data_IF_418797838688
#
_entry.id   IF_418797838688
#
_cell.length_a   1.000
_cell.length_b   1.000
_cell.length_c   1.000
_cell.angle_alpha   90.00
_cell.angle_beta   90.00
_cell.angle_gamma   90.00
#
_symmetry.space_group_name_H-M   'P 1'
#
loop_
_entity.id
_entity.type
_entity.pdbx_description
1 polymer ?
#
# COMPACT_ATOMS: atom_id res chain seq x y z
N UNK A 1 -12.17 40.27 7.08
CA UNK A 1 -13.71 40.09 7.17
C UNK A 1 -14.12 39.00 8.17
N UNK A 2 -14.19 39.09 9.26
CA UNK A 2 -14.26 37.75 10.17
C UNK A 2 -15.83 36.84 10.09
N UNK A 3 -15.74 36.01 10.00
CA UNK A 3 -17.09 34.73 10.42
C UNK A 3 -16.73 33.91 11.74
N UNK A 4 -17.24 34.42 12.58
CA UNK A 4 -17.54 33.61 13.73
C UNK A 4 -18.82 32.53 13.49
N UNK A 5 -18.34 31.68 14.48
CA UNK A 5 -18.70 30.35 14.23
C UNK A 5 -19.63 30.22 15.77
N UNK A 6 -20.31 29.85 17.00
CA UNK A 6 -20.89 30.24 17.93
C UNK A 6 -20.09 28.73 18.58
N UNK A 7 -19.29 28.97 20.10
CA UNK A 7 -19.57 28.64 20.83
C UNK A 7 -20.16 27.56 21.82
N UNK A 8 -20.33 26.81 22.20
CA UNK A 8 -20.68 26.02 23.33
C UNK A 8 -19.78 24.60 23.87
N UNK A 9 -19.07 24.70 24.66
CA UNK A 9 -18.90 24.13 25.97
C UNK A 9 -18.80 22.50 25.96
N UNK A 10 -18.27 21.49 26.24
CA UNK A 10 -16.87 21.45 26.92
C UNK A 10 -16.02 20.18 27.26
N UNK A 11 -14.97 19.42 26.41
CA UNK A 11 -14.15 19.56 27.37
C UNK A 11 -13.03 19.46 26.95
N UNK A 12 -12.18 20.10 27.84
CA UNK A 12 -10.51 20.39 27.91
C UNK A 12 -9.30 19.31 27.86
N UNK A 13 -8.04 19.35 26.71
CA UNK A 13 -7.27 18.86 26.53
C UNK A 13 -6.58 19.33 25.30
N UNK A 14 -5.74 20.55 25.79
CA UNK A 14 -4.63 21.18 25.21
C UNK A 14 -3.69 20.35 24.49
N UNK A 15 -4.19 20.40 22.64
CA UNK A 15 -3.12 20.97 21.69
C UNK A 15 -2.04 21.67 21.64
N UNK A 16 -0.58 21.64 22.40
CA UNK A 16 -0.10 23.04 21.67
C UNK A 16 0.42 23.03 20.34
N UNK A 17 -0.03 24.41 19.51
CA UNK A 17 0.41 24.19 17.79
C UNK A 17 1.26 25.36 18.56
N UNK A 18 1.83 25.11 18.40
CA UNK A 18 3.76 25.78 17.98
C UNK A 18 4.06 26.82 16.76
N UNK A 19 3.70 27.90 16.57
CA UNK A 19 3.55 28.88 14.84
C UNK A 19 5.37 29.18 15.14
N UNK A 20 6.11 29.18 14.17
CA UNK A 20 7.19 29.54 13.40
C UNK A 20 7.79 30.63 13.76
N UNK A 21 8.46 30.96 15.09
CA UNK A 21 9.11 32.34 14.85
C UNK A 21 10.69 32.39 14.32
N UNK A 22 11.04 32.95 13.18
CA UNK A 22 12.63 33.26 12.86
C UNK A 22 13.06 33.76 14.20
N UNK A 23 14.29 33.14 14.89
CA UNK A 23 15.58 33.20 15.92
C UNK A 23 15.86 32.43 16.44
N UNK A 24 17.35 32.35 16.47
CA UNK A 24 18.17 31.64 16.84
C UNK A 24 18.23 31.54 17.99
N UNK A 25 18.27 30.57 18.64
CA UNK A 25 18.21 30.29 19.70
C UNK A 25 18.77 29.48 20.24
N UNK A 26 19.80 29.02 21.29
CA UNK A 26 20.81 27.83 21.35
C UNK A 26 20.20 26.96 22.50
N UNK A 27 20.67 25.88 21.93
CA UNK A 27 20.17 24.32 22.68
C UNK A 27 21.18 24.89 24.39
N UNK A 28 19.89 25.12 25.14
CA UNK A 28 19.14 25.38 26.64
C UNK A 28 17.89 24.55 26.89
N UNK A 29 17.18 23.91 27.68
CA UNK A 29 16.47 23.57 28.18
C UNK A 29 15.66 22.95 27.49
N UNK A 30 16.18 21.35 27.23
CA UNK A 30 15.44 20.15 27.02
C UNK A 30 15.27 19.78 28.60
N UNK A 31 14.65 19.96 29.29
CA UNK A 31 14.32 19.13 30.78
C UNK A 31 14.08 18.11 30.39
N UNK A 32 15.15 17.38 31.28
CA UNK A 32 15.45 15.77 31.31
C UNK A 32 14.16 15.27 31.78
N UNK A 33 12.90 14.48 31.20
CA UNK A 33 12.29 13.77 31.82
C UNK A 33 12.57 12.25 32.70
N UNK A 34 12.67 12.74 33.32
CA UNK A 34 13.55 11.39 34.49
C UNK A 34 12.81 10.15 35.03
N UNK A 35 12.19 9.42 34.11
CA UNK A 35 11.65 8.35 34.48
C UNK A 35 12.10 7.20 34.51
N UNK A 36 12.76 6.91 35.49
CA UNK A 36 13.59 5.44 36.12
C UNK A 36 14.16 4.39 35.11
N UNK A 37 15.71 4.58 35.20
CA UNK A 37 16.77 3.62 35.66
C UNK A 37 17.58 3.00 34.49
N UNK A 38 16.66 3.03 33.24
CA UNK A 38 17.02 2.28 31.93
C UNK A 38 17.24 2.93 31.12
N UNK A 39 17.81 3.96 31.17
CA UNK A 39 17.86 5.33 29.88
C UNK A 39 18.04 4.73 28.83
N UNK A 40 17.27 4.26 27.53
CA UNK A 40 17.70 3.86 26.02
C UNK A 40 16.54 5.08 25.92
N UNK A 41 17.08 6.77 25.80
CA UNK A 41 16.07 7.87 25.23
C UNK A 41 16.70 7.82 23.66
N UNK A 42 15.63 7.04 22.76
CA UNK A 42 15.95 7.46 21.94
C UNK A 42 14.83 8.66 21.15
N UNK A 43 16.16 8.93 20.66
CA UNK A 43 16.03 10.86 20.23
C UNK A 43 14.94 10.88 18.55
N UNK A 44 14.48 12.13 19.02
CA UNK A 44 13.40 12.33 17.56
C UNK A 44 14.74 12.50 16.43
N UNK A 45 14.13 11.76 15.51
CA UNK A 45 14.85 11.54 14.15
C UNK A 45 14.60 13.22 13.39
N UNK A 46 16.23 13.65 13.24
CA UNK A 46 16.05 15.31 12.41
C UNK A 46 15.64 15.65 11.32
N UNK A 47 15.20 14.58 10.48
CA UNK A 47 15.14 14.71 8.66
C UNK A 47 13.62 14.78 8.95
N UNK A 48 12.89 14.61 10.00
CA UNK A 48 11.74 14.69 9.87
C UNK A 48 10.70 16.05 9.83
N UNK A 49 9.94 15.91 8.93
CA UNK A 49 9.54 17.02 8.96
C UNK A 49 8.40 17.64 9.88
N UNK A 50 7.50 16.62 10.25
CA UNK A 50 6.82 16.12 11.40
C UNK A 50 6.84 15.20 12.15
N UNK A 51 6.06 15.31 13.82
CA UNK A 51 5.67 14.73 14.26
C UNK A 51 4.66 14.26 14.84
N UNK A 52 3.96 12.94 14.75
CA UNK A 52 2.72 13.05 16.11
C UNK A 52 3.35 11.72 16.88
N UNK A 53 3.10 12.77 18.43
CA UNK A 53 3.77 12.36 19.63
C UNK A 53 1.97 11.69 19.98
N UNK A 54 2.66 10.29 20.30
CA UNK A 54 0.99 9.61 21.06
C UNK A 54 1.96 8.88 22.43
N UNK A 55 0.42 9.03 23.64
CA UNK A 55 0.79 8.69 25.08
C UNK A 55 0.58 7.25 24.80
N UNK A 56 1.01 6.70 25.55
CA UNK A 56 0.82 4.84 25.89
C UNK A 56 1.42 4.41 26.56
N UNK A 57 0.42 3.45 27.56
CA UNK A 57 1.04 2.67 28.46
C UNK A 57 2.65 1.71 28.23
N UNK A 58 3.79 1.51 28.89
CA UNK A 58 4.35 0.73 29.14
C UNK A 58 3.95 -0.42 28.17
N UNK A 59 4.66 -0.98 26.98
CA UNK A 59 4.45 -2.32 26.59
C UNK A 59 3.29 -2.20 25.73
N UNK A 60 2.40 -2.07 25.45
CA UNK A 60 1.00 -1.31 24.90
C UNK A 60 1.03 -1.54 23.61
N UNK A 61 2.16 -2.01 22.44
CA UNK A 61 1.85 -2.32 21.10
C UNK A 61 0.78 -2.06 20.27
N UNK A 62 -0.23 -2.99 21.08
CA UNK A 62 -1.72 -3.02 19.97
C UNK A 62 -2.43 -1.86 20.17
N UNK A 63 -2.20 -1.09 21.17
CA UNK A 63 -2.63 0.43 20.98
C UNK A 63 -2.08 0.95 19.93
N UNK A 64 -0.55 1.02 19.71
CA UNK A 64 0.54 1.85 19.15
C UNK A 64 0.08 1.08 17.41
N UNK A 65 -0.05 0.15 17.68
CA UNK A 65 -0.13 -0.14 15.98
C UNK A 65 -1.36 0.02 15.75
N UNK A 66 -2.52 0.01 16.67
CA UNK A 66 -3.89 0.28 16.24
C UNK A 66 -4.11 2.10 15.82
N UNK A 67 -3.70 2.74 16.28
CA UNK A 67 -3.68 4.10 16.37
C UNK A 67 -2.68 4.38 14.99
N UNK A 68 -1.44 4.16 14.72
CA UNK A 68 -1.22 4.17 13.59
C UNK A 68 -2.10 3.35 12.31
N UNK A 69 -2.66 2.33 12.37
CA UNK A 69 -3.84 1.65 11.23
C UNK A 69 -4.79 3.20 11.45
N UNK A 70 -5.48 3.30 12.25
CA UNK A 70 -6.27 4.60 12.16
C UNK A 70 -6.08 5.92 11.43
N UNK A 71 -5.16 5.99 11.44
CA UNK A 71 -4.21 7.46 10.84
C UNK A 71 -4.04 7.39 9.71
N UNK A 72 -3.48 6.21 8.90
CA UNK A 72 -3.01 5.74 7.85
C UNK A 72 -4.54 5.36 6.85
N UNK A 73 -5.54 5.21 7.41
CA UNK A 73 -6.62 4.72 7.01
C UNK A 73 -7.20 6.36 6.68
N UNK A 74 -7.51 7.25 8.08
CA UNK A 74 -7.77 8.39 8.04
C UNK A 74 -7.37 9.25 6.78
N UNK A 75 -5.66 9.00 6.71
CA UNK A 75 -5.03 10.25 5.86
C UNK A 75 -5.54 9.37 4.53
N UNK A 76 -4.93 8.19 4.15
CA UNK A 76 -5.95 7.37 2.59
C UNK A 76 -7.30 7.71 2.49
N UNK A 77 -8.16 8.24 3.29
CA UNK A 77 -9.38 8.97 2.96
C UNK A 77 -9.86 9.98 3.00
N UNK A 78 -9.08 11.12 3.84
CA UNK A 78 -8.82 12.38 3.53
C UNK A 78 -8.38 13.30 2.92
N UNK A 79 -7.36 12.72 2.09
CA UNK A 79 -6.49 13.55 1.03
C UNK A 79 -7.48 13.37 -0.27
N UNK A 80 -8.55 12.31 -0.35
CA UNK A 80 -9.33 12.40 -1.87
C UNK A 80 -10.40 13.57 -1.61
N UNK A 81 -10.73 14.08 -0.64
CA UNK A 81 -11.23 15.27 -0.82
C UNK A 81 -10.66 16.50 -0.88
N UNK A 82 -9.23 16.71 -0.63
CA UNK A 82 -8.53 17.76 -0.84
C UNK A 82 -7.01 18.24 -1.89
N UNK A 83 -7.17 16.35 -2.88
CA UNK A 83 -6.92 16.54 -4.16
C UNK A 83 -7.91 16.77 -4.90
N UNK A 84 -8.86 16.48 -4.85
CA UNK A 84 -10.53 17.10 -5.56
C UNK A 84 -10.77 18.46 -5.89
N UNK A 85 -10.02 19.43 -4.88
CA UNK A 85 -10.21 20.61 -5.01
C UNK A 85 -9.06 21.30 -6.13
N UNK A 86 -8.66 20.52 -6.87
CA UNK A 86 -7.79 21.86 -7.93
C UNK A 86 -7.72 21.23 -9.40
N UNK A 87 -8.37 20.04 -9.67
CA UNK A 87 -8.31 19.25 -10.74
C UNK A 87 -9.44 18.83 -11.32
N UNK A 88 -10.11 18.81 -12.11
CA UNK A 88 -11.57 18.14 -12.64
C UNK A 88 -11.11 16.70 -13.11
N UNK A 89 -9.97 16.54 -12.86
CA UNK A 89 -9.14 15.24 -13.83
C UNK A 89 -8.12 14.64 -12.99
N UNK A 90 -9.12 14.50 -11.06
CA UNK A 90 -8.27 13.68 -10.45
C UNK A 90 -8.28 12.20 -10.25
N UNK A 91 -7.62 11.23 -11.14
CA UNK A 91 -7.73 10.05 -11.56
C UNK A 91 -8.20 9.28 -10.54
N UNK A 92 -8.37 9.58 -9.07
CA UNK A 92 -8.36 8.78 -7.70
C UNK A 92 -10.28 9.49 -7.19
N UNK A 93 -11.21 8.92 -7.29
CA UNK A 93 -12.33 8.98 -6.75
C UNK A 93 -12.36 7.40 -5.45
N UNK A 94 -11.26 7.23 -5.44
CA UNK A 94 -10.99 6.07 -4.85
C UNK A 94 -9.74 6.61 -3.77
N UNK A 95 -9.83 5.48 -2.65
CA UNK A 95 -8.39 5.77 -1.71
C UNK A 95 -7.51 5.82 -1.78
N UNK A 96 -6.25 6.44 -1.45
CA UNK A 96 -4.92 6.73 -1.30
C UNK A 96 -4.67 5.43 -1.24
N UNK A 97 -3.71 4.03 -2.28
CA UNK A 97 -3.39 2.94 -1.54
C UNK A 97 -1.91 3.10 -0.52
N UNK A 98 -2.53 2.82 0.11
CA UNK A 98 -1.05 2.85 1.33
C UNK A 98 -0.22 0.81 0.96
N UNK A 99 1.20 1.28 0.69
CA UNK A 99 1.65 0.17 0.99
C UNK A 99 2.25 0.21 2.19
N UNK A 100 2.78 -1.13 2.53
CA UNK A 100 3.85 -1.04 4.24
C UNK A 100 5.56 -1.73 3.47
N UNK A 101 6.77 -1.71 3.84
CA UNK A 101 7.80 -1.63 3.40
C UNK A 101 8.56 -1.99 4.71
N UNK A 102 9.13 -3.52 4.46
CA UNK A 102 9.44 -4.10 5.74
C UNK A 102 11.13 -4.34 5.67
N UNK A 103 11.60 -3.35 6.16
CA UNK A 103 12.91 -4.13 5.57
C UNK A 103 13.81 -4.69 7.55
N UNK A 104 13.17 -5.36 7.88
CA UNK A 104 13.42 -5.68 9.56
C UNK A 104 12.90 -5.34 10.62
N UNK A 105 13.27 -6.00 11.60
CA UNK A 105 12.41 -5.70 12.93
C UNK A 105 12.33 -7.13 13.64
N UNK A 106 11.59 -6.99 14.91
CA UNK A 106 11.09 -8.07 16.55
C UNK A 106 10.49 -8.19 16.03
N UNK A 107 9.37 -8.67 16.77
CA UNK A 107 8.43 -9.62 16.58
C UNK A 107 6.98 -8.12 17.00
N UNK A 108 7.13 -7.17 17.61
CA UNK A 108 6.32 -6.07 17.18
C UNK A 108 6.63 -5.84 16.26
N UNK A 109 7.34 -5.85 15.21
CA UNK A 109 7.73 -5.34 13.71
C UNK A 109 6.04 -6.32 12.97
N UNK A 110 6.73 -7.94 13.72
CA UNK A 110 6.22 -9.08 12.91
C UNK A 110 4.66 -9.09 13.21
N UNK A 111 3.97 -8.29 14.39
CA UNK A 111 2.93 -7.98 14.74
C UNK A 111 2.16 -7.23 13.85
N UNK A 112 3.03 -5.93 13.98
CA UNK A 112 2.26 -4.91 12.65
C UNK A 112 2.30 -5.29 11.44
N UNK A 113 3.02 -6.10 10.89
CA UNK A 113 3.21 -6.97 9.49
C UNK A 113 1.76 -7.65 9.46
N UNK A 114 1.59 -8.12 10.77
CA UNK A 114 0.31 -9.69 10.35
C UNK A 114 -1.18 -8.15 10.30
N UNK A 115 -1.21 -7.08 10.82
CA UNK A 115 -2.17 -6.78 11.31
C UNK A 115 -2.27 -5.43 10.12
N UNK A 116 -1.34 -5.22 9.29
CA UNK A 116 -1.37 -4.49 8.41
C UNK A 116 -2.26 -5.61 6.94
N UNK A 117 -1.45 -6.85 6.70
CA UNK A 117 -2.23 -7.43 5.79
C UNK A 117 -3.77 -8.47 6.17
N UNK A 118 -4.26 -8.38 7.49
CA UNK A 118 -5.39 -8.56 7.82
C UNK A 118 -6.29 -7.21 7.22
N UNK A 119 -5.83 -5.97 7.60
CA UNK A 119 -6.45 -4.90 6.82
C UNK A 119 -6.48 -4.85 5.26
N UNK A 120 -5.67 -5.43 4.88
CA UNK A 120 -5.79 -5.41 3.21
C UNK A 120 -5.07 -4.55 3.04
N UNK A 121 -3.78 -4.07 3.73
CA UNK A 121 -2.68 -3.36 3.13
C UNK A 121 -1.80 -4.37 2.35
N UNK A 122 -1.46 -4.35 1.33
CA UNK A 122 -0.04 -4.79 1.18
C UNK A 122 0.94 -4.65 1.46
N UNK A 123 2.01 -5.58 1.55
CA UNK A 123 3.48 -5.50 2.38
C UNK A 123 4.68 -6.06 1.15
N UNK A 124 5.65 -4.95 0.70
CA UNK A 124 6.77 -4.96 0.61
C UNK A 124 7.75 -5.70 1.23
N UNK A 125 8.13 -7.09 1.47
CA UNK A 125 9.42 -7.49 2.15
C UNK A 125 10.70 -7.29 1.39
N UNK A 126 11.46 -6.57 1.75
CA UNK A 126 12.87 -6.48 1.41
C UNK A 126 13.85 -7.29 1.58
N UNK A 127 14.10 -8.50 0.75
CA UNK A 127 15.09 -9.60 0.87
C UNK A 127 16.74 -9.72 1.26
N UNK A 128 17.03 -10.23 2.39
CA UNK A 128 18.63 -9.97 2.62
C UNK A 128 18.89 -9.24 3.67
N UNK A 129 17.69 -8.45 4.48
CA UNK A 129 18.17 -7.47 5.08
C UNK A 129 17.81 -8.11 6.48
N UNK A 130 18.01 -8.95 6.99
CA UNK A 130 17.62 -10.10 8.20
C UNK A 130 15.99 -10.24 9.12
N UNK A 131 16.95 -10.51 10.25
CA UNK A 131 15.51 -10.75 11.38
C UNK A 131 14.42 -11.11 10.74
N UNK A 132 12.72 -10.11 11.25
CA UNK A 132 11.65 -11.08 10.99
C UNK A 132 11.68 -11.08 9.13
N UNK A 133 12.34 -10.06 8.47
CA UNK A 133 12.13 -9.94 7.33
C UNK A 133 12.56 -10.85 6.48
N UNK A 134 13.72 -11.75 6.85
CA UNK A 134 13.98 -13.02 5.85
C UNK A 134 13.67 -13.83 6.66
N UNK A 135 12.50 -14.48 7.50
CA UNK A 135 11.61 -15.29 8.47
C UNK A 135 10.62 -15.01 7.11
N UNK A 136 9.94 -13.98 7.12
CA UNK A 136 8.81 -13.86 6.79
C UNK A 136 9.31 -14.36 5.13
N UNK A 137 10.19 -14.31 4.49
CA UNK A 137 10.07 -14.33 2.74
C UNK A 137 10.41 -16.15 2.90
N UNK A 138 11.03 -16.67 4.06
CA UNK A 138 11.34 -17.88 4.19
C UNK A 138 9.80 -18.44 3.92
N UNK A 139 9.01 -17.90 4.71
CA UNK A 139 7.60 -18.73 4.90
C UNK A 139 7.02 -18.18 4.33
N UNK A 140 7.02 -17.27 3.11
CA UNK A 140 6.12 -17.35 2.09
C UNK A 140 6.77 -17.78 0.67
N UNK A 141 8.05 -18.11 0.77
CA UNK A 141 9.09 -18.39 -0.31
C UNK A 141 8.07 -20.59 -0.46
N UNK A 142 8.16 -20.70 0.94
CA UNK A 142 7.70 -22.54 1.18
C UNK A 142 5.90 -22.54 1.08
N UNK A 143 5.60 -21.56 1.31
CA UNK A 143 4.04 -21.10 0.55
C UNK A 143 4.06 -21.46 -0.18
N UNK A 144 4.65 -20.64 -1.23
CA UNK A 144 4.53 -20.75 -2.68
C UNK A 144 5.09 -21.62 -3.62
N UNK A 145 6.13 -21.96 -3.01
CA UNK A 145 6.08 -23.52 -3.76
C UNK A 145 5.37 -24.54 -3.78
N UNK A 146 4.49 -24.58 -2.39
CA UNK A 146 3.99 -25.80 -2.20
C UNK A 146 2.18 -25.35 -2.51
N UNK A 147 2.05 -24.09 -2.91
CA UNK A 147 0.85 -23.84 -3.80
C UNK A 147 1.27 -24.29 -5.29
N UNK A 148 2.31 -23.69 -5.90
CA UNK A 148 2.92 -24.12 -7.10
C UNK A 148 2.66 -25.68 -7.32
N UNK A 149 2.77 -26.09 -6.80
CA UNK A 149 2.89 -28.18 -6.53
C UNK A 149 1.89 -28.48 -6.80
N UNK A 150 0.43 -27.77 -6.02
CA UNK A 150 -1.14 -28.43 -6.28
C UNK A 150 -1.55 -27.59 -7.31
N UNK A 151 -2.39 -28.02 -8.06
CA UNK A 151 -2.62 -27.40 -8.94
C UNK A 151 -3.62 -26.01 -8.86
N UNK A 152 -3.21 -25.38 -9.92
CA UNK A 152 -3.80 -24.12 -9.99
C UNK A 152 -5.57 -23.44 -9.49
N UNK A 153 -6.17 -24.55 -9.00
CA UNK A 153 -7.89 -24.30 -8.76
C UNK A 153 -8.28 -24.91 -7.63
N UNK A 154 -7.01 -25.14 -6.38
CA UNK A 154 -7.55 -26.20 -5.48
C UNK A 154 -7.31 -24.22 -4.41
N UNK A 155 -8.29 -23.66 -3.24
CA UNK A 155 -8.12 -22.66 -2.38
C UNK A 155 -6.55 -23.34 -1.52
N UNK A 156 -5.63 -22.50 -1.01
CA UNK A 156 -4.77 -23.21 -0.38
C UNK A 156 -5.04 -23.29 0.68
N UNK A 157 -4.61 -25.00 0.80
CA UNK A 157 -5.23 -25.82 2.19
C UNK A 157 -4.01 -25.12 3.18
N UNK A 158 -4.32 -24.40 3.85
CA UNK A 158 -3.42 -24.32 5.41
C UNK A 158 -3.18 -25.33 6.18
N UNK A 159 -4.31 -26.50 6.76
CA UNK A 159 -3.91 -27.84 7.55
C UNK A 159 -3.22 -28.58 6.58
N UNK A 160 -2.97 -28.80 5.76
CA UNK A 160 -2.13 -29.95 4.70
C UNK A 160 -0.91 -29.20 4.79
N UNK A 161 -0.94 -27.75 4.04
CA UNK A 161 0.44 -27.14 4.57
C UNK A 161 1.42 -27.54 5.80
N UNK A 162 0.39 -27.07 6.40
CA UNK A 162 1.00 -27.44 8.14
C UNK A 162 1.32 -28.79 8.57
N UNK A 163 0.79 -29.96 7.98
CA UNK A 163 1.18 -31.30 8.21
C UNK A 163 2.62 -31.06 7.60
N UNK A 164 2.86 -30.90 6.20
CA UNK A 164 4.02 -31.35 5.73
C UNK A 164 4.94 -30.66 5.53
N UNK A 165 4.65 -29.61 6.50
CA UNK A 165 6.05 -28.67 7.16
C UNK A 165 5.94 -28.22 8.12
N UNK A 166 5.54 -29.12 9.25
CA UNK A 166 5.85 -29.53 10.79
C UNK A 166 7.08 -28.88 11.22
N UNK A 167 8.16 -29.31 10.73
CA UNK A 167 9.65 -29.44 10.81
C UNK A 167 10.06 -27.72 11.08
N UNK A 168 9.60 -27.23 9.44
CA UNK A 168 9.83 -25.99 9.27
C UNK A 168 9.03 -25.33 10.18
N UNK A 169 7.83 -25.32 10.56
CA UNK A 169 7.01 -24.50 11.76
C UNK A 169 7.95 -24.47 12.99
N UNK A 170 8.46 -25.87 13.45
CA UNK A 170 9.13 -25.55 14.96
C UNK A 170 10.68 -24.18 14.77
N UNK A 171 11.34 -25.13 13.61
CA UNK A 171 12.56 -23.22 12.65
C UNK A 171 11.76 -22.25 13.06
N UNK A 172 10.92 -22.10 12.36
CA UNK A 172 10.49 -20.47 12.48
C UNK A 172 10.17 -20.04 13.33
N UNK A 173 9.26 -20.97 14.74
CA UNK A 173 9.07 -20.60 15.95
C UNK A 173 10.15 -20.30 16.89
N UNK A 174 11.61 -21.17 16.62
CA UNK A 174 12.49 -20.81 17.37
C UNK A 174 13.48 -19.77 16.81
N UNK A 175 13.35 -19.72 15.87
CA UNK A 175 14.17 -18.16 15.05
C UNK A 175 13.19 -16.86 15.66
N UNK A 176 11.83 -16.98 15.28
CA UNK A 176 11.24 -15.94 15.93
C UNK A 176 11.58 -15.75 17.77
N UNK A 177 11.46 -16.34 18.29
CA UNK A 177 11.81 -16.88 19.41
C UNK A 177 13.26 -16.13 19.80
N UNK A 178 14.38 -16.11 18.84
CA UNK A 178 15.49 -15.97 18.58
C UNK A 178 15.68 -14.57 18.97
N UNK A 179 14.37 -14.30 18.28
CA UNK A 179 14.39 -12.76 17.99
C UNK A 179 14.09 -11.72 19.18
N UNK A 180 13.77 -11.89 20.30
CA UNK A 180 13.25 -11.55 21.52
C UNK A 180 14.36 -11.74 22.59
N UNK A 181 15.99 -12.40 22.74
CA UNK A 181 16.75 -12.40 23.22
C UNK A 181 17.47 -11.16 23.31
N UNK A 182 17.17 -9.98 22.72
CA UNK A 182 17.34 -8.35 22.33
C UNK A 182 16.50 -7.49 23.46
N UNK A 183 15.22 -7.77 24.05
CA UNK A 183 14.31 -7.00 24.65
C UNK A 183 13.61 -7.61 25.59
N UNK A 184 14.26 -7.42 27.23
CA UNK A 184 13.74 -8.22 28.13
C UNK A 184 12.23 -8.01 28.70
N UNK A 185 11.68 -7.03 28.02
CA UNK A 185 9.87 -6.96 28.80
C UNK A 185 9.17 -7.46 27.17
N UNK A 186 9.54 -7.85 25.64
CA UNK A 186 8.86 -8.61 24.81
C UNK A 186 8.79 -10.24 24.96
N UNK A 187 7.14 -10.75 24.93
CA UNK A 187 7.34 -11.62 24.59
C UNK A 187 5.98 -12.38 23.81
N UNK A 188 6.64 -13.07 23.03
CA UNK A 188 4.83 -13.94 22.01
C UNK A 188 5.01 -15.37 22.60
N UNK A 189 3.26 -15.48 22.61
CA UNK A 189 3.10 -16.69 22.84
C UNK A 189 3.11 -17.81 21.33
N UNK A 190 3.26 -19.31 21.76
CA UNK A 190 3.49 -20.07 20.62
C UNK A 190 2.51 -20.51 19.85
N UNK A 191 0.94 -19.88 20.92
CA UNK A 191 -0.24 -19.59 19.92
C UNK A 191 -0.26 -18.62 18.79
N UNK A 192 0.45 -17.39 19.24
CA UNK A 192 0.49 -16.26 18.64
C UNK A 192 1.40 -16.68 17.03
N UNK A 193 2.41 -16.72 17.28
CA UNK A 193 3.39 -17.41 16.68
C UNK A 193 2.54 -18.08 15.31
N UNK A 194 1.97 -18.72 15.68
CA UNK A 194 1.06 -20.00 14.59
C UNK A 194 -0.01 -18.97 13.99
N UNK A 195 -0.72 -18.02 14.95
CA UNK A 195 -1.22 -17.08 14.25
C UNK A 195 -1.30 -16.21 13.15
N UNK A 196 0.02 -15.45 13.40
CA UNK A 196 1.27 -14.86 12.76
C UNK A 196 1.85 -15.76 11.44
N UNK A 197 1.76 -16.89 11.52
CA UNK A 197 2.32 -17.61 10.16
C UNK A 197 0.45 -17.62 9.65
N UNK A 198 -0.11 -18.37 10.27
CA UNK A 198 -2.13 -18.31 9.22
C UNK A 198 -1.95 -17.26 8.77
N UNK A 199 -1.75 -16.02 9.43
CA UNK A 199 -1.97 -14.54 8.69
C UNK A 199 -1.19 -13.87 7.64
N UNK A 200 0.03 -15.03 7.75
CA UNK A 200 0.74 -14.95 6.43
C UNK A 200 0.61 -15.64 5.37
N UNK A 201 0.28 -16.44 5.86
CA UNK A 201 -0.01 -17.85 4.71
C UNK A 201 -1.58 -17.38 4.09
N UNK A 202 -2.40 -17.03 5.05
CA UNK A 202 -4.04 -16.66 4.02
C UNK A 202 -3.55 -15.55 3.60
N UNK A 203 -2.75 -14.42 3.58
CA UNK A 203 -2.63 -13.06 3.10
C UNK A 203 -1.16 -12.89 1.70
N UNK A 204 -1.03 -14.58 1.70
CA UNK A 204 0.11 -14.60 0.64
C UNK A 204 0.06 -13.46 -0.60
N UNK A 205 -1.26 -13.53 -0.58
CA UNK A 205 -1.24 -12.47 -2.52
C UNK A 205 -0.83 -11.24 -2.04
N UNK A 206 -1.02 -10.36 -0.66
CA UNK A 206 -0.65 -9.37 -0.55
C UNK A 206 0.70 -8.69 -0.27
N UNK A 207 1.47 -10.28 -0.58
CA UNK A 207 3.31 -10.26 0.00
C UNK A 207 4.03 -10.08 -1.36
N UNK A 208 5.03 -9.14 -1.06
CA UNK A 208 5.86 -9.01 -2.47
C UNK A 208 6.81 -9.28 -1.88
N UNK A 209 7.75 -9.95 -2.18
CA UNK A 209 9.32 -10.34 -2.19
C UNK A 209 9.84 -9.55 -2.90
N UNK A 210 10.61 -8.20 -2.34
CA UNK A 210 12.02 -7.58 -2.78
C UNK A 210 13.22 -8.00 -2.99
N UNK A 211 13.52 -8.80 -4.21
CA UNK A 211 15.48 -8.60 -3.84
C UNK A 211 16.22 -7.56 -4.78
N UNK A 212 16.84 -7.19 -3.70
CA UNK A 212 17.71 -5.46 -3.85
C UNK A 212 18.45 -6.09 -4.79
N UNK A 213 19.57 -7.44 -4.66
CA UNK A 213 20.65 -7.46 -5.70
C UNK A 213 19.98 -8.34 -6.90
N UNK A 214 18.69 -9.06 -6.62
CA UNK A 214 18.90 -9.51 -8.28
C UNK A 214 18.30 -8.92 -8.95
N UNK A 215 18.39 -9.53 -10.85
CA UNK A 215 18.11 -8.94 -12.05
C UNK A 215 17.61 -7.67 -12.24
N UNK A 216 16.41 -8.01 -11.70
CA UNK A 216 15.07 -6.84 -11.62
C UNK A 216 15.37 -5.69 -10.19
N UNK A 217 16.17 -5.69 -9.54
CA UNK A 217 16.37 -4.71 -8.36
C UNK A 217 15.60 -3.45 -8.17
N UNK A 218 14.08 -3.29 -8.77
CA UNK A 218 13.92 -1.61 -8.88
C UNK A 218 12.40 -2.16 -7.88
N UNK A 219 12.87 -1.09 -6.63
CA UNK A 219 12.07 -0.65 -5.64
C UNK A 219 10.76 -0.22 -6.21
N UNK A 220 10.94 1.21 -6.54
CA UNK A 220 9.26 1.02 -7.09
C UNK A 220 8.69 0.40 -8.33
N UNK A 221 9.50 -0.55 -8.78
CA UNK A 221 8.81 -1.50 -9.63
C UNK A 221 7.61 -2.79 -8.37
N UNK A 222 8.85 -2.64 -7.10
CA UNK A 222 8.18 -3.76 -6.31
C UNK A 222 6.64 -3.43 -5.43
N UNK A 223 7.36 -1.72 -5.21
CA UNK A 223 5.76 -1.12 -4.73
C UNK A 223 4.50 -1.00 -5.58
N UNK A 224 5.09 -0.85 -7.13
CA UNK A 224 4.01 -0.75 -7.61
C UNK A 224 3.36 -1.96 -7.75
N UNK A 225 3.83 -3.08 -7.97
CA UNK A 225 3.13 -4.79 -8.06
C UNK A 225 2.50 -4.77 -6.89
N UNK A 226 3.23 -4.39 -5.63
CA UNK A 226 2.00 -4.50 -4.40
C UNK A 226 0.96 -3.41 -4.34
N UNK A 227 1.04 -2.36 -5.14
CA UNK A 227 -0.25 -1.64 -4.70
C UNK A 227 -1.41 -2.34 -5.90
N UNK A 228 -0.90 -2.81 -7.06
CA UNK A 228 -1.29 -3.85 -8.04
C UNK A 228 -2.17 -4.83 -7.56
N UNK A 229 -1.18 -5.44 -7.07
CA UNK A 229 -1.69 -6.94 -6.22
C UNK A 229 -2.54 -6.55 -5.24
N UNK A 230 -3.04 -5.41 -4.09
CA UNK A 230 -4.20 -4.77 -3.23
C UNK A 230 -5.40 -4.79 -4.58
N UNK A 231 -5.52 -4.62 -5.19
CA UNK A 231 -6.93 -3.93 -6.46
C UNK A 231 -7.16 -5.67 -6.96
N UNK A 232 -6.47 -6.21 -7.22
CA UNK A 232 -6.53 -7.85 -7.44
C UNK A 232 -7.54 -8.72 -6.43
N UNK A 233 -6.77 -8.55 -4.82
CA UNK A 233 -7.46 -8.75 -3.63
C UNK A 233 -8.43 -8.54 -3.34
N UNK A 234 -8.72 -7.41 -3.72
CA UNK A 234 -9.96 -6.52 -3.89
C UNK A 234 -11.38 -6.94 -4.72
N UNK A 235 -10.91 -6.94 -6.01
CA UNK A 235 -11.93 -8.08 -6.74
C UNK A 235 -11.58 -9.37 -6.98
N UNK A 236 -11.22 -9.97 -6.30
CA UNK A 236 -11.15 -11.63 -5.81
C UNK A 236 -12.55 -11.85 -4.21
N UNK A 237 -12.59 -10.75 -3.64
CA UNK A 237 -13.67 -10.59 -2.57
C UNK A 237 -15.11 -10.33 -3.07
N UNK A 238 -14.89 -9.48 -4.25
CA UNK A 238 -16.27 -8.94 -4.54
C UNK A 238 -16.62 -9.19 -5.59
N UNK A 239 -17.99 -10.29 -5.38
CA UNK A 239 -18.85 -11.34 -5.98
C UNK A 239 -19.44 -10.09 -7.56
N UNK A 240 -19.90 -9.01 -7.30
CA UNK A 240 -19.98 -8.10 -8.05
C UNK A 240 -18.75 -7.50 -9.16
N UNK A 241 -18.79 -7.48 -10.33
CA UNK A 241 -17.62 -7.62 -11.00
C UNK A 241 -17.83 -5.38 -11.00
N UNK A 242 -17.03 -5.33 -10.29
CA UNK A 242 -16.24 -3.96 -9.92
C UNK A 242 -15.73 -3.13 -11.02
N UNK A 243 -16.91 -2.41 -11.92
CA UNK A 243 -15.99 -1.78 -13.01
C UNK A 243 -14.87 -0.41 -12.48
N UNK A 244 -15.16 -0.16 -10.77
CA UNK A 244 -14.41 1.11 -10.84
C UNK A 244 -13.37 0.06 -9.95
N UNK A 245 -12.69 -0.82 -9.54
CA UNK A 245 -11.83 -1.66 -9.71
C UNK A 245 -11.13 -2.27 -10.76
N UNK A 246 -11.44 -2.05 -11.90
CA UNK A 246 -11.25 -2.32 -12.82
C UNK A 246 -10.38 -0.93 -13.94
N UNK A 247 -11.38 0.29 -13.56
CA UNK A 247 -10.72 1.28 -13.83
C UNK A 247 -9.34 1.76 -13.07
N UNK A 248 -9.60 1.67 -11.94
CA UNK A 248 -8.36 2.13 -10.76
C UNK A 248 -7.38 0.86 -11.29
N UNK A 249 -7.47 -0.10 -11.77
CA UNK A 249 -6.49 -0.83 -12.20
C UNK A 249 -5.79 -0.63 -13.08
N UNK A 250 -6.34 0.16 -14.49
CA UNK A 250 -5.74 0.55 -15.93
C UNK A 250 -4.98 2.08 -15.15
N UNK A 251 -5.67 2.43 -14.37
CA UNK A 251 -4.78 3.96 -14.14
C UNK A 251 -3.69 3.83 -13.21
N UNK A 252 -3.52 2.98 -12.58
CA UNK A 252 -2.48 2.32 -11.57
C UNK A 252 -1.11 1.82 -12.47
N UNK A 253 -1.95 1.17 -13.38
CA UNK A 253 -1.10 0.09 -14.26
C UNK A 253 -0.19 1.91 -15.92
N UNK A 254 -0.83 2.49 -15.62
CA UNK A 254 -0.42 3.82 -16.94
C UNK A 254 0.64 5.00 -15.43
N UNK A 255 0.31 4.99 -14.66
CA UNK A 255 0.97 5.97 -13.99
C UNK A 255 2.41 5.26 -13.22
N UNK A 256 2.53 4.40 -13.12
CA UNK A 256 3.97 3.38 -12.67
C UNK A 256 4.06 2.40 -13.86
N UNK A 257 3.84 3.14 -14.90
CA UNK A 257 4.01 2.24 -16.01
C UNK A 257 4.20 0.50 -16.63
N UNK A 258 3.48 0.20 -15.76
CA UNK A 258 3.41 -1.49 -15.61
C UNK A 258 2.03 -1.91 -16.83
N UNK A 259 2.75 -1.73 -18.17
CA UNK A 259 2.12 -2.26 -19.43
C UNK A 259 1.71 -3.52 -19.45
N UNK A 260 2.77 -4.02 -18.91
CA UNK A 260 2.01 -6.00 -19.32
C UNK A 260 1.16 -6.32 -17.96
N UNK A 261 1.09 -5.69 -16.86
CA UNK A 261 -0.01 -5.98 -16.09
C UNK A 261 -1.10 -5.36 -16.55
N UNK A 262 -1.50 -4.16 -17.34
CA UNK A 262 -2.59 -3.34 -17.79
C UNK A 262 -3.12 -5.13 -19.00
N UNK A 263 -1.96 -5.26 -19.86
CA UNK A 263 -2.17 -6.18 -21.16
C UNK A 263 -3.02 -7.47 -20.35
N UNK A 264 -2.16 -8.10 -19.02
CA UNK A 264 -2.81 -9.14 -18.17
C UNK A 264 -4.19 -9.26 -17.63
N UNK A 265 -4.17 -8.45 -17.17
CA UNK A 265 -5.40 -8.23 -16.15
C UNK A 265 -6.59 -7.33 -16.43
N UNK A 266 -6.31 -6.13 -17.25
CA UNK A 266 -7.51 -5.59 -17.97
C UNK A 266 -8.02 -5.67 -19.25
N UNK A 267 -7.13 -5.92 -20.09
CA UNK A 267 -7.57 -5.99 -21.43
C UNK A 267 -7.05 -7.78 -21.97
N UNK A 268 -7.34 -8.57 -21.13
CA UNK A 268 -6.71 -10.09 -21.58
C UNK A 268 -8.39 -10.50 -21.87
N UNK A 269 -8.25 -11.54 -22.46
CA UNK A 269 -9.63 -12.23 -23.28
C UNK A 269 -10.10 -13.08 -22.23
N UNK A 270 -9.48 -13.49 -21.11
CA UNK A 270 -9.99 -14.31 -20.20
C UNK A 270 -11.16 -13.15 -18.98
N UNK A 271 -10.79 -11.81 -19.05
CA UNK A 271 -11.66 -10.81 -18.49
C UNK A 271 -12.86 -10.98 -19.10
N UNK A 272 -12.54 -11.04 -20.19
CA UNK A 272 -14.08 -11.09 -20.92
C UNK A 272 -14.96 -12.26 -21.50
N UNK A 273 -14.47 -13.24 -20.75
CA UNK A 273 -15.08 -14.72 -21.11
C UNK A 273 -15.21 -14.65 -19.75
N UNK A 274 -14.86 -14.60 -18.26
CA UNK A 274 -15.31 -14.81 -17.29
C UNK A 274 -16.76 -13.91 -16.59
N UNK A 275 -16.46 -12.68 -17.66
CA UNK A 275 -17.51 -11.65 -17.45
C UNK A 275 -18.79 -11.75 -17.98
N UNK A 276 -19.22 -12.63 -18.86
CA UNK A 276 -20.15 -13.16 -19.83
C UNK A 276 -20.73 -11.10 -20.40
N UNK A 277 -19.82 -10.95 -21.88
CA UNK A 277 -19.70 -9.79 -22.15
C UNK A 277 -20.67 -9.10 -22.59
N UNK A 278 -21.12 -8.10 -21.63
CA UNK A 278 -22.62 -7.44 -22.30
C UNK A 278 -21.71 -6.36 -22.54
N UNK A 279 -22.93 -5.60 -23.92
CA UNK A 279 -22.67 -4.47 -24.66
C UNK A 279 -21.91 -3.52 -23.97
N UNK A 280 -22.69 -3.07 -22.31
CA UNK A 280 -22.84 -1.87 -22.14
C UNK A 280 -20.71 -2.17 -21.47
N UNK A 281 -20.51 -3.41 -21.02
CA UNK A 281 -19.03 -3.37 -20.50
C UNK A 281 -17.76 -3.10 -21.64
N UNK A 282 -18.35 -3.51 -22.99
CA UNK A 282 -16.90 -3.04 -24.21
C UNK A 282 -17.43 -1.38 -24.29
N UNK A 283 -18.21 -1.24 -24.00
CA UNK A 283 -18.53 0.60 -23.61
C UNK A 283 -18.32 1.16 -22.85
N UNK A 284 -17.93 0.30 -21.74
CA UNK A 284 -17.48 0.83 -20.74
C UNK A 284 -15.81 0.96 -20.62
N UNK A 285 -15.27 -0.07 -21.17
CA UNK A 285 -13.48 -0.38 -21.18
C UNK A 285 -13.54 0.62 -22.13
N UNK A 286 -14.02 0.66 -23.52
CA UNK A 286 -13.86 1.56 -24.24
C UNK A 286 -13.77 3.05 -24.03
N UNK A 287 -14.75 3.58 -23.12
CA UNK A 287 -14.91 5.01 -22.35
C UNK A 287 -13.64 5.10 -21.29
N UNK A 288 -13.12 3.60 -20.61
CA UNK A 288 -11.88 4.25 -19.76
C UNK A 288 -10.95 4.16 -20.51
N UNK A 289 -10.64 3.45 -21.69
CA UNK A 289 -9.65 3.36 -22.94
C UNK A 289 -9.39 5.23 -23.03
N UNK A 290 -10.43 5.60 -23.45
CA UNK A 290 -10.71 6.63 -23.98
C UNK A 290 -9.80 7.81 -23.16
N UNK A 291 -10.07 7.73 -21.71
CA UNK A 291 -10.33 8.69 -20.89
C UNK A 291 -8.51 8.12 -20.38
N UNK A 292 -8.13 6.93 -20.56
CA UNK A 292 -6.58 6.95 -20.37
C UNK A 292 -5.81 7.39 -21.70
N UNK A 293 -6.10 7.28 -22.00
CA UNK A 293 -5.57 7.51 -23.37
C UNK A 293 -4.47 9.17 -23.07
N UNK A 294 -5.67 10.14 -23.10
CA UNK A 294 -5.66 11.62 -22.82
C UNK A 294 -4.58 11.45 -21.12
N UNK A 295 -4.48 10.91 -20.45
CA UNK A 295 -3.64 10.82 -19.37
C UNK A 295 -2.10 10.49 -19.87
N UNK A 296 -2.35 9.28 -21.14
CA UNK A 296 -1.44 8.65 -21.40
C UNK A 296 -0.31 9.70 -22.37
N UNK A 297 -0.95 10.77 -23.34
CA UNK A 297 -0.39 11.59 -24.25
C UNK A 297 0.47 12.68 -23.52
N UNK A 298 -0.95 13.30 -21.85
CA UNK A 298 -0.06 13.87 -21.11
C UNK A 298 1.12 13.66 -20.82
N UNK A 299 1.51 12.33 -20.31
CA UNK A 299 2.68 11.81 -19.84
C UNK A 299 3.64 11.55 -20.89
N UNK A 300 3.71 11.90 -21.98
CA UNK A 300 4.18 10.77 -23.41
C UNK A 300 4.93 9.72 -23.19
N UNK A 301 3.61 8.67 -22.60
CA UNK A 301 3.80 6.92 -22.73
C UNK A 301 2.84 6.72 -23.37
N UNK A 302 3.97 6.47 -24.81
CA UNK A 302 3.92 6.00 -26.09
C UNK A 302 3.35 4.48 -26.38
N UNK A 303 4.10 3.90 -24.79
CA UNK A 303 3.47 2.17 -25.41
C UNK A 303 2.08 1.98 -24.38
N UNK A 304 1.76 2.89 -23.21
CA UNK A 304 0.10 3.06 -23.27
C UNK A 304 -0.59 3.82 -24.25
N UNK A 305 -0.26 4.35 -25.32
CA UNK A 305 -0.86 4.78 -26.30
C UNK A 305 -1.06 3.92 -27.19
N UNK A 306 -0.32 2.96 -27.56
CA UNK A 306 -0.14 2.38 -28.32
C UNK A 306 -1.43 0.75 -27.97
N UNK A 307 -1.01 0.48 -26.56
CA UNK A 307 -1.79 -0.58 -26.13
C UNK A 307 -3.10 0.01 -26.09
N UNK A 308 -3.62 1.29 -25.66
CA UNK A 308 -5.35 1.48 -26.05
C UNK A 308 -5.42 1.54 -27.31
N UNK A 309 -4.72 1.87 -28.19
CA UNK A 309 -5.13 1.92 -29.63
C UNK A 309 -5.73 0.27 -30.06
N UNK A 310 -4.68 -0.49 -30.13
CA UNK A 310 -4.97 -1.72 -30.21
C UNK A 310 -6.45 -2.48 -29.44
N UNK A 311 -6.71 -1.56 -28.64
CA UNK A 311 -8.12 -1.84 -28.00
C UNK A 311 -9.14 -1.33 -28.21
N UNK A 312 -8.74 -0.50 -29.37
CA UNK A 312 -9.78 0.03 -30.27
C UNK A 312 -10.29 1.40 -29.55
N UNK A 313 -9.78 2.23 -29.45
CA UNK A 313 -9.51 3.49 -28.63
C UNK A 313 -8.70 4.34 -30.08
N UNK A 314 -9.53 5.41 -30.53
CA UNK A 314 -8.63 6.54 -31.59
C UNK A 314 -8.37 7.64 -31.10
N UNK A 315 -6.98 8.10 -31.43
CA UNK A 315 -6.80 9.54 -31.12
C UNK A 315 -7.98 10.71 -32.00
N UNK A 316 -8.66 10.09 -32.98
CA UNK A 316 -9.90 10.87 -33.23
C UNK A 316 -10.99 10.79 -32.45
N UNK A 317 -11.26 9.99 -31.50
CA UNK A 317 -11.98 9.71 -30.38
C UNK A 317 -12.08 10.58 -28.98
N UNK A 318 -10.70 11.38 -29.22
CA UNK A 318 -10.44 12.65 -28.18
C UNK A 318 -11.36 13.64 -28.86
N UNK A 319 -12.48 14.01 -28.57
CA UNK A 319 -13.04 15.16 -28.26
C UNK A 319 -12.30 16.76 -28.07
N UNK A 320 -11.36 17.31 -28.35
CA UNK A 320 -11.09 18.45 -27.67
C UNK A 320 -11.89 18.94 -27.23
N UNK A 321 -13.23 19.24 -27.86
CA UNK A 321 -14.15 20.40 -26.66
C UNK A 321 -14.62 19.45 -25.52
N UNK A 322 -14.53 18.21 -25.33
CA UNK A 322 -14.52 18.14 -23.96
C UNK A 322 -13.22 17.71 -23.15
N UNK A 323 -12.08 18.57 -23.34
CA UNK A 323 -11.30 18.82 -23.08
C UNK A 323 -11.72 19.82 -21.80
N UNK A 324 -11.25 20.02 -20.23
CA UNK A 324 -11.69 20.98 -19.45
C UNK A 324 -10.65 22.17 -20.47
N UNK A 325 -10.52 23.45 -20.23
CA UNK A 325 -9.74 24.36 -20.25
C UNK A 325 -8.33 24.33 -19.57
N UNK A 326 -8.10 23.33 -18.70
CA UNK A 326 -7.30 23.26 -18.17
C UNK A 326 -6.41 21.91 -18.28
N UNK A 327 -7.06 21.24 -18.71
CA UNK A 327 -6.52 19.81 -20.04
C UNK A 327 -6.17 20.40 -21.18
N UNK A 328 -6.62 20.92 -21.81
CA UNK A 328 -6.38 21.61 -22.84
C UNK A 328 -5.11 22.20 -22.55
N UNK A 329 -4.94 23.28 -21.78
CA UNK A 329 -3.92 24.15 -21.39
C UNK A 329 -2.54 23.26 -21.22
N UNK A 330 -2.66 22.14 -20.39
CA UNK A 330 -1.89 21.08 -20.31
C UNK A 330 -1.36 20.28 -21.63
N UNK A 331 -2.30 19.75 -22.01
CA UNK A 331 -2.02 19.71 -23.87
C UNK A 331 -1.40 20.10 -24.48
N UNK A 332 -1.71 21.35 -24.55
CA UNK A 332 -1.39 22.43 -25.86
C UNK A 332 0.29 22.84 -25.04
N UNK A 333 0.48 22.86 -23.71
CA UNK A 333 1.84 23.51 -22.94
C UNK A 333 3.09 21.69 -23.59
N UNK A 334 2.84 20.81 -23.86
CA UNK A 334 3.47 19.79 -23.75
C UNK A 334 3.54 19.35 -25.27
N UNK A 335 2.57 19.69 -25.97
CA UNK A 335 3.02 19.88 -27.62
C UNK A 335 3.29 20.93 -28.59
N UNK A 336 3.10 21.63 -28.16
CA UNK A 336 3.84 23.33 -28.21
C UNK A 336 5.01 23.40 -28.45
N UNK A 337 5.84 22.62 -27.27
CA UNK A 337 7.49 23.26 -26.51
C UNK A 337 8.10 22.04 -27.91
N UNK A 338 7.81 21.07 -28.72
CA UNK A 338 8.63 20.58 -30.13
C UNK A 338 8.35 21.30 -31.45
#
# INVERSE_FOLDING_TARGET
MQVKLPYSTQDSGEASVLEEGHGRHRNKDLQELNCDGTNINYNLESNNTHFFLFDHKPNDWESIIRKRHDIENELSCALKSTVLGYNQWTVFDDDIPIVALLLGGNVTTLRAICNHLKNGTPVVVVQGTGEVADIIVDIVTNITKFSNSISKRVKFDLNNWKSNFSANIYDYKSKLKMLLFSNENETIGDREILNCIDDLANNNELIVVFDPIGANGNLEGAIADAMLKRIYFRRQENDSYNYKLLAMELKWCLIWDKIDHARQNVFADHVFEKMSISQKMREFIKNLARTALFEALCRDNIHFVHLLMENGVSIKDLNIEQLTPEEFKMFCARILVD
#
